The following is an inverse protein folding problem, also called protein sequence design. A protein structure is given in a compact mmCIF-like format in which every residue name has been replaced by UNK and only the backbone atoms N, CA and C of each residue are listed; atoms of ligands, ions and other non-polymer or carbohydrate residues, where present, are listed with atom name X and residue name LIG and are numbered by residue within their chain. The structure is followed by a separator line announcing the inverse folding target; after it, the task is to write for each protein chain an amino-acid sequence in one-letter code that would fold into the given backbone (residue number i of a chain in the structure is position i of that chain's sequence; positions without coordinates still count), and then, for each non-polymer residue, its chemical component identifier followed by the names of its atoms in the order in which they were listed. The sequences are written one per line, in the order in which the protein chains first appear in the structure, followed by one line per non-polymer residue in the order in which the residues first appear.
data_IF_071439306207
#
_entry.id   IF_071439306207
#
_cell.length_a   1.000
_cell.length_b   1.000
_cell.length_c   1.000
_cell.angle_alpha   90.00
_cell.angle_beta   90.00
_cell.angle_gamma   90.00
#
_symmetry.space_group_name_H-M   'P 1'
#
loop_
_entity.id
_entity.type
_entity.pdbx_description
1 polymer ?
2 non-polymer ?
3 non-polymer ?
4 non-polymer ?
5 non-polymer ?
6 water ?
#
# COMPACT_ATOMS: atom_id res chain seq x y z
N UNK A 15 -19.28 4.40 -11.91
CA UNK A 15 -20.47 4.15 -11.03
C UNK A 15 -20.08 3.46 -9.69
N UNK A 16 -19.82 4.28 -8.65
CA UNK A 16 -19.30 3.72 -7.43
C UNK A 16 -20.38 2.99 -6.66
N UNK A 17 -21.63 3.06 -7.13
CA UNK A 17 -22.70 2.37 -6.47
C UNK A 17 -22.89 0.95 -7.02
N UNK A 18 -22.02 0.54 -7.98
CA UNK A 18 -22.06 -0.78 -8.63
C UNK A 18 -20.65 -1.34 -8.88
N UNK A 19 -19.78 -1.17 -7.90
CA UNK A 19 -18.43 -1.65 -8.01
C UNK A 19 -18.26 -3.15 -8.01
N UNK A 20 -19.28 -3.85 -7.53
CA UNK A 20 -19.35 -5.31 -7.58
C UNK A 20 -19.47 -5.72 -9.06
N UNK A 21 -20.31 -5.01 -9.80
CA UNK A 21 -20.47 -5.29 -11.21
C UNK A 21 -19.21 -5.00 -12.01
N UNK A 22 -18.62 -3.83 -11.80
CA UNK A 22 -17.40 -3.46 -12.49
C UNK A 22 -16.25 -4.45 -12.15
N UNK A 23 -16.26 -4.96 -10.93
CA UNK A 23 -15.25 -5.94 -10.48
C UNK A 23 -15.24 -7.21 -11.35
N UNK A 24 -16.41 -7.77 -11.54
CA UNK A 24 -16.56 -8.99 -12.32
C UNK A 24 -16.24 -8.76 -13.78
N UNK A 25 -16.74 -7.66 -14.33
CA UNK A 25 -16.45 -7.27 -15.71
C UNK A 25 -14.95 -7.03 -15.94
N UNK A 26 -14.29 -6.38 -15.00
CA UNK A 26 -12.86 -6.13 -15.14
C UNK A 26 -12.06 -7.43 -15.07
N UNK A 27 -12.45 -8.32 -14.20
CA UNK A 27 -11.77 -9.59 -14.04
C UNK A 27 -11.92 -10.45 -15.28
N UNK A 28 -13.11 -10.42 -15.89
CA UNK A 28 -13.30 -11.18 -17.11
C UNK A 28 -12.50 -10.59 -18.26
N UNK A 29 -12.46 -9.25 -18.35
CA UNK A 29 -11.76 -8.55 -19.41
C UNK A 29 -10.27 -8.85 -19.36
N UNK A 30 -9.67 -8.70 -18.17
CA UNK A 30 -8.24 -9.01 -17.95
C UNK A 30 -7.84 -10.47 -18.21
N UNK A 31 -8.72 -11.40 -17.85
CA UNK A 31 -8.46 -12.83 -18.02
C UNK A 31 -8.15 -13.19 -19.46
N UNK A 32 -8.85 -12.54 -20.39
CA UNK A 32 -8.69 -12.74 -21.83
C UNK A 32 -7.87 -11.65 -22.57
N UNK A 33 -7.44 -10.60 -21.87
CA UNK A 33 -6.61 -9.57 -22.48
C UNK A 33 -5.60 -9.04 -21.46
N UNK A 34 -4.33 -9.46 -21.55
CA UNK A 34 -3.33 -8.95 -20.61
C UNK A 34 -3.06 -7.44 -20.72
N UNK A 35 -3.45 -6.83 -21.83
CA UNK A 35 -3.29 -5.39 -22.02
C UNK A 35 -4.56 -4.63 -21.57
N UNK A 36 -5.51 -5.33 -20.93
CA UNK A 36 -6.70 -4.70 -20.39
C UNK A 36 -6.27 -3.57 -19.50
N UNK A 37 -6.90 -2.42 -19.64
CA UNK A 37 -6.53 -1.30 -18.77
C UNK A 37 -5.42 -0.41 -19.34
N UNK A 38 -4.82 -0.81 -20.46
CA UNK A 38 -3.79 0.00 -21.09
C UNK A 38 -4.44 0.89 -22.18
N UNK A 39 -4.15 2.21 -22.17
CA UNK A 39 -4.75 3.08 -23.20
C UNK A 39 -4.44 2.61 -24.62
N UNK A 40 -5.47 2.60 -25.47
CA UNK A 40 -5.39 2.11 -26.85
C UNK A 40 -4.23 2.70 -27.65
N UNK A 41 -3.98 4.00 -27.50
CA UNK A 41 -2.92 4.65 -28.27
C UNK A 41 -1.54 4.18 -27.86
N UNK A 42 -1.40 3.80 -26.58
CA UNK A 42 -0.13 3.23 -26.11
C UNK A 42 0.00 1.80 -26.60
N UNK A 43 -1.10 1.03 -26.52
CA UNK A 43 -1.05 -0.35 -27.01
C UNK A 43 -0.61 -0.42 -28.45
N UNK A 44 -1.12 0.49 -29.27
CA UNK A 44 -0.76 0.48 -30.70
C UNK A 44 0.71 0.85 -30.92
N UNK A 45 1.27 1.74 -30.10
CA UNK A 45 2.70 2.03 -30.21
C UNK A 45 3.51 0.79 -29.82
N UNK A 46 3.21 0.22 -28.63
CA UNK A 46 3.91 -0.96 -28.12
C UNK A 46 3.84 -2.12 -29.14
N UNK A 47 2.65 -2.32 -29.75
CA UNK A 47 2.47 -3.34 -30.77
C UNK A 47 3.34 -3.08 -32.00
N UNK A 48 3.47 -1.81 -32.36
CA UNK A 48 4.22 -1.42 -33.53
C UNK A 48 5.73 -1.48 -33.28
N UNK A 49 6.17 -0.97 -32.12
CA UNK A 49 7.62 -0.83 -31.81
C UNK A 49 8.24 -1.72 -30.75
N UNK A 50 7.42 -2.38 -29.95
CA UNK A 50 7.92 -3.26 -28.89
C UNK A 50 8.91 -2.56 -27.96
N UNK A 51 10.12 -3.09 -27.85
CA UNK A 51 11.11 -2.49 -26.94
C UNK A 51 11.97 -1.37 -27.53
N UNK A 52 11.62 -0.95 -28.75
CA UNK A 52 12.19 0.22 -29.37
C UNK A 52 11.28 1.41 -29.08
N UNK A 53 10.22 1.20 -28.31
CA UNK A 53 9.31 2.28 -27.92
C UNK A 53 10.12 3.31 -27.16
N UNK A 54 10.05 4.58 -27.57
CA UNK A 54 10.75 5.64 -26.85
C UNK A 54 9.83 6.14 -25.70
N UNK A 55 10.39 6.29 -24.49
CA UNK A 55 9.60 6.75 -23.34
C UNK A 55 10.23 7.99 -22.65
N UNK A 56 9.37 8.89 -22.20
CA UNK A 56 9.76 10.07 -21.42
C UNK A 56 9.09 9.95 -20.04
N UNK A 57 9.89 10.09 -18.98
CA UNK A 57 9.39 10.06 -17.63
C UNK A 57 8.95 11.47 -17.24
N UNK A 58 7.70 11.62 -16.79
CA UNK A 58 7.23 12.92 -16.34
C UNK A 58 7.32 12.94 -14.83
N UNK A 59 8.12 13.86 -14.31
CA UNK A 59 8.35 14.00 -12.87
C UNK A 59 9.60 13.27 -12.41
N UNK A 60 10.30 13.83 -11.43
CA UNK A 60 11.52 13.21 -10.90
C UNK A 60 11.39 12.86 -9.41
N UNK A 61 10.18 12.98 -8.87
CA UNK A 61 9.92 12.77 -7.47
C UNK A 61 8.83 11.72 -7.25
N UNK A 62 8.61 10.80 -8.21
CA UNK A 62 7.51 9.83 -8.09
C UNK A 62 7.99 8.39 -8.09
N UNK A 63 7.26 7.51 -8.78
CA UNK A 63 7.63 6.09 -8.91
C UNK A 63 8.60 5.84 -10.09
N UNK A 64 9.18 6.88 -10.71
CA UNK A 64 10.09 6.71 -11.86
C UNK A 64 11.37 5.93 -11.56
N UNK A 65 11.73 5.94 -10.27
CA UNK A 65 12.90 5.24 -9.76
C UNK A 65 12.66 3.74 -9.83
N UNK A 66 11.39 3.33 -9.70
CA UNK A 66 11.03 1.92 -9.80
C UNK A 66 11.18 1.38 -11.22
N UNK A 67 10.98 2.21 -12.25
CA UNK A 67 11.19 1.78 -13.64
C UNK A 67 12.69 1.73 -13.99
N UNK A 68 13.44 2.72 -13.51
CA UNK A 68 14.89 2.80 -13.77
C UNK A 68 15.74 1.73 -13.02
N UNK A 69 15.33 1.36 -11.80
CA UNK A 69 16.01 0.31 -11.02
C UNK A 69 15.58 -1.11 -11.40
N UNK A 70 14.62 -1.22 -12.34
CA UNK A 70 14.05 -2.49 -12.80
C UNK A 70 15.15 -3.51 -13.11
N UNK A 71 14.91 -4.75 -12.68
CA UNK A 71 15.81 -5.86 -12.89
C UNK A 71 15.76 -6.27 -14.37
N UNK A 72 16.95 -6.47 -14.94
CA UNK A 72 17.16 -6.87 -16.36
C UNK A 72 16.93 -5.72 -17.34
N UNK A 73 17.29 -5.94 -18.60
CA UNK A 73 17.19 -4.93 -19.66
C UNK A 73 15.78 -4.32 -19.73
N UNK A 74 15.71 -2.99 -19.89
CA UNK A 74 14.41 -2.31 -20.00
C UNK A 74 13.69 -2.75 -21.26
N UNK A 75 12.35 -2.62 -21.28
CA UNK A 75 11.56 -3.02 -22.44
C UNK A 75 11.18 -1.80 -23.31
N UNK A 76 11.96 -0.72 -23.22
CA UNK A 76 11.76 0.48 -24.01
C UNK A 76 12.99 1.35 -23.82
N UNK A 77 13.15 2.31 -24.72
CA UNK A 77 14.27 3.21 -24.67
C UNK A 77 13.81 4.48 -23.95
N UNK A 78 14.22 4.63 -22.69
CA UNK A 78 13.89 5.80 -21.89
C UNK A 78 14.87 6.93 -22.29
N UNK A 79 14.32 8.03 -22.83
CA UNK A 79 15.13 9.13 -23.35
C UNK A 79 15.31 10.37 -22.47
N UNK A 80 14.43 10.61 -21.51
CA UNK A 80 14.53 11.84 -20.72
C UNK A 80 13.54 11.82 -19.61
N UNK A 81 13.72 12.77 -18.69
CA UNK A 81 12.79 13.02 -17.60
C UNK A 81 12.50 14.50 -17.64
N UNK A 82 11.24 14.84 -17.40
CA UNK A 82 10.76 16.18 -17.42
C UNK A 82 10.67 16.73 -16.02
N UNK A 83 11.29 17.88 -15.84
CA UNK A 83 11.21 18.60 -14.56
C UNK A 83 11.60 20.08 -14.82
N UNK A 84 10.58 20.93 -14.86
CA UNK A 84 10.74 22.38 -15.11
C UNK A 84 11.53 23.13 -14.03
N UNK A 85 11.67 22.52 -12.85
CA UNK A 85 12.39 23.11 -11.73
C UNK A 85 13.83 22.66 -11.68
N UNK A 86 14.22 21.76 -12.57
CA UNK A 86 15.59 21.21 -12.58
C UNK A 86 16.32 21.13 -13.95
N UNK A 87 15.66 21.51 -15.04
CA UNK A 87 16.25 21.23 -16.36
C UNK A 87 17.49 22.01 -16.76
N UNK A 88 17.90 22.99 -15.95
CA UNK A 88 19.13 23.74 -16.19
C UNK A 88 20.27 23.33 -15.24
N UNK A 89 20.01 22.42 -14.31
CA UNK A 89 21.02 22.02 -13.33
C UNK A 89 22.21 21.25 -13.89
N UNK A 90 22.06 20.55 -15.02
CA UNK A 90 23.13 19.70 -15.52
C UNK A 90 23.09 18.30 -14.89
N UNK A 91 22.19 18.08 -13.94
CA UNK A 91 22.01 16.80 -13.28
C UNK A 91 21.19 15.87 -14.17
N UNK A 92 21.50 14.58 -14.04
CA UNK A 92 20.82 13.52 -14.77
C UNK A 92 19.86 12.83 -13.81
N UNK A 93 18.81 12.23 -14.36
CA UNK A 93 17.86 11.48 -13.54
C UNK A 93 18.01 10.01 -13.97
N UNK A 94 18.73 9.23 -13.16
CA UNK A 94 19.08 7.82 -13.48
C UNK A 94 19.73 7.76 -14.87
N UNK A 95 20.71 8.66 -15.08
CA UNK A 95 21.42 8.76 -16.34
C UNK A 95 20.68 9.49 -17.44
N UNK A 96 19.44 9.91 -17.19
CA UNK A 96 18.66 10.58 -18.20
C UNK A 96 18.80 12.11 -18.17
N UNK A 97 18.78 12.76 -19.34
CA UNK A 97 18.75 14.22 -19.29
C UNK A 97 17.43 14.71 -18.68
N UNK A 98 17.49 15.85 -17.98
CA UNK A 98 16.30 16.47 -17.39
C UNK A 98 15.93 17.62 -18.33
N UNK A 99 14.70 17.58 -18.85
CA UNK A 99 14.19 18.55 -19.82
C UNK A 99 12.96 19.29 -19.29
N UNK A 100 12.62 20.39 -19.95
CA UNK A 100 11.45 21.18 -19.60
C UNK A 100 10.20 20.54 -20.22
N UNK A 101 9.03 20.91 -19.73
CA UNK A 101 7.81 20.41 -20.29
C UNK A 101 7.67 20.87 -21.73
N UNK A 102 8.07 22.12 -22.03
CA UNK A 102 8.06 22.63 -23.41
C UNK A 102 8.94 21.79 -24.35
N UNK A 103 10.09 21.33 -23.87
CA UNK A 103 10.97 20.48 -24.68
C UNK A 103 10.32 19.11 -24.98
N UNK A 104 9.61 18.58 -24.00
CA UNK A 104 8.90 17.33 -24.11
C UNK A 104 7.78 17.40 -25.14
N UNK A 105 6.93 18.42 -25.07
CA UNK A 105 5.83 18.57 -26.07
C UNK A 105 6.41 18.70 -27.47
N UNK A 106 7.56 19.37 -27.60
CA UNK A 106 8.25 19.51 -28.90
C UNK A 106 8.71 18.12 -29.38
N UNK A 107 9.44 17.37 -28.56
CA UNK A 107 9.85 16.01 -28.94
C UNK A 107 8.66 15.09 -29.31
N UNK A 108 7.57 15.23 -28.56
CA UNK A 108 6.39 14.43 -28.77
C UNK A 108 5.71 14.74 -30.09
N UNK A 109 5.62 16.02 -30.46
CA UNK A 109 5.03 16.42 -31.76
C UNK A 109 5.75 15.83 -32.96
N UNK A 110 7.03 15.46 -32.78
CA UNK A 110 7.82 14.91 -33.86
C UNK A 110 8.17 13.40 -33.75
N UNK A 111 7.62 12.68 -32.75
CA UNK A 111 7.90 11.23 -32.59
C UNK A 111 6.59 10.53 -32.24
N UNK A 112 6.26 9.55 -33.07
CA UNK A 112 4.93 8.91 -33.11
C UNK A 112 4.21 8.17 -31.94
N UNK A 113 4.63 7.11 -31.25
CA UNK A 113 5.92 6.34 -31.14
C UNK A 113 6.66 6.67 -29.80
N UNK A 114 6.41 7.88 -29.27
CA UNK A 114 6.97 8.35 -28.00
C UNK A 114 5.84 8.33 -26.97
N UNK A 115 6.04 7.59 -25.88
CA UNK A 115 5.06 7.47 -24.81
C UNK A 115 5.57 8.24 -23.58
N UNK A 116 4.66 8.81 -22.79
CA UNK A 116 5.03 9.49 -21.57
C UNK A 116 4.55 8.69 -20.33
N UNK A 117 5.46 8.45 -19.40
CA UNK A 117 5.08 7.84 -18.12
C UNK A 117 4.88 8.93 -17.08
N UNK A 118 3.62 9.16 -16.68
CA UNK A 118 3.31 10.12 -15.62
C UNK A 118 3.57 9.41 -14.29
N UNK A 119 4.69 9.78 -13.63
CA UNK A 119 5.11 9.19 -12.33
C UNK A 119 4.45 9.86 -11.09
N UNK A 120 3.77 10.97 -11.33
CA UNK A 120 3.09 11.73 -10.29
C UNK A 120 1.86 11.00 -9.78
N UNK A 121 1.67 11.04 -8.45
CA UNK A 121 0.60 10.34 -7.76
C UNK A 121 -0.40 11.29 -7.14
N UNK A 122 -0.02 12.56 -6.96
CA UNK A 122 -0.88 13.55 -6.34
C UNK A 122 -1.51 14.53 -7.34
N UNK A 123 -2.72 14.97 -7.00
CA UNK A 123 -3.60 15.69 -7.90
C UNK A 123 -2.97 16.79 -8.71
N UNK A 124 -2.29 17.72 -8.03
CA UNK A 124 -1.71 18.87 -8.71
C UNK A 124 -0.78 18.48 -9.82
N UNK A 125 0.32 17.81 -9.51
CA UNK A 125 1.29 17.39 -10.53
C UNK A 125 0.74 16.35 -11.53
N UNK A 126 0.01 15.35 -11.04
CA UNK A 126 -0.57 14.32 -11.91
C UNK A 126 -1.52 14.90 -12.94
N UNK A 127 -2.50 15.68 -12.47
CA UNK A 127 -3.49 16.32 -13.37
C UNK A 127 -2.83 17.26 -14.38
N UNK A 128 -1.78 17.95 -13.93
CA UNK A 128 -1.04 18.83 -14.82
C UNK A 128 -0.48 18.01 -16.00
N UNK A 129 0.35 17.04 -15.71
CA UNK A 129 0.94 16.22 -16.78
C UNK A 129 -0.06 15.42 -17.63
N UNK A 130 -1.13 14.93 -17.01
CA UNK A 130 -2.16 14.22 -17.74
C UNK A 130 -2.83 15.15 -18.72
N UNK A 131 -3.14 16.38 -18.32
CA UNK A 131 -3.73 17.30 -19.26
C UNK A 131 -2.72 17.74 -20.32
N UNK A 132 -1.47 18.01 -19.98
CA UNK A 132 -0.47 18.33 -21.01
C UNK A 132 -0.48 17.27 -22.11
N UNK A 133 -0.49 16.00 -21.70
CA UNK A 133 -0.48 14.90 -22.64
C UNK A 133 -1.73 14.88 -23.48
N UNK A 134 -2.90 15.04 -22.85
CA UNK A 134 -4.18 15.04 -23.60
C UNK A 134 -4.28 16.16 -24.60
N UNK A 135 -3.91 17.37 -24.18
CA UNK A 135 -3.89 18.55 -25.05
C UNK A 135 -3.09 18.27 -26.32
N UNK A 136 -1.90 17.68 -26.18
CA UNK A 136 -1.10 17.40 -27.35
C UNK A 136 -1.26 16.01 -27.95
N UNK A 137 -2.23 15.23 -27.50
CA UNK A 137 -2.44 13.89 -28.03
C UNK A 137 -1.23 12.95 -27.88
N UNK A 138 -0.55 13.04 -26.74
CA UNK A 138 0.64 12.26 -26.46
C UNK A 138 0.24 11.02 -25.69
N UNK A 139 0.53 9.81 -26.23
CA UNK A 139 0.19 8.57 -25.50
C UNK A 139 0.88 8.55 -24.13
N UNK A 140 0.08 8.30 -23.09
CA UNK A 140 0.58 8.37 -21.72
C UNK A 140 0.02 7.27 -20.82
N UNK A 141 0.77 6.99 -19.75
CA UNK A 141 0.51 5.92 -18.79
C UNK A 141 0.90 6.32 -17.40
N UNK A 142 0.20 5.78 -16.42
CA UNK A 142 0.61 5.91 -15.02
C UNK A 142 1.53 4.69 -14.73
N UNK A 143 2.12 4.65 -13.54
CA UNK A 143 3.07 3.59 -13.21
C UNK A 143 2.50 2.16 -13.27
N UNK A 144 1.30 1.94 -12.76
CA UNK A 144 0.71 0.60 -12.77
C UNK A 144 0.46 0.15 -14.20
N UNK A 145 0.00 1.10 -15.03
CA UNK A 145 -0.19 0.86 -16.47
C UNK A 145 1.13 0.55 -17.17
N UNK A 146 2.19 1.28 -16.80
CA UNK A 146 3.52 1.00 -17.34
C UNK A 146 3.95 -0.43 -17.02
N UNK A 147 3.82 -0.84 -15.75
CA UNK A 147 4.20 -2.20 -15.32
C UNK A 147 3.49 -3.27 -16.15
N UNK A 148 2.19 -3.08 -16.41
CA UNK A 148 1.42 -4.03 -17.18
C UNK A 148 1.70 -3.97 -18.66
N UNK A 149 1.84 -2.77 -19.22
CA UNK A 149 2.01 -2.60 -20.67
C UNK A 149 3.34 -3.08 -21.21
N UNK A 150 4.37 -3.00 -20.36
CA UNK A 150 5.72 -3.42 -20.72
C UNK A 150 6.11 -4.77 -20.16
N UNK A 151 5.17 -5.48 -19.53
CA UNK A 151 5.39 -6.81 -18.98
C UNK A 151 6.47 -6.86 -17.92
N UNK A 152 6.42 -5.95 -16.95
CA UNK A 152 7.44 -5.86 -15.91
C UNK A 152 7.06 -6.55 -14.61
N UNK A 153 5.98 -7.34 -14.62
CA UNK A 153 5.56 -8.08 -13.45
C UNK A 153 6.72 -8.99 -12.98
N UNK A 154 7.05 -8.93 -11.69
CA UNK A 154 8.17 -9.67 -11.12
C UNK A 154 9.53 -8.99 -11.16
N UNK A 155 9.68 -7.95 -11.98
CA UNK A 155 10.95 -7.21 -12.11
C UNK A 155 10.94 -5.84 -11.43
N UNK A 156 9.83 -5.55 -10.73
CA UNK A 156 9.71 -4.34 -9.93
C UNK A 156 9.46 -4.77 -8.49
N UNK A 157 9.69 -3.85 -7.55
CA UNK A 157 9.42 -4.08 -6.14
C UNK A 157 7.98 -4.63 -6.05
N UNK A 158 7.79 -5.67 -5.24
CA UNK A 158 6.46 -6.30 -5.09
C UNK A 158 5.38 -5.32 -4.63
N UNK A 159 5.74 -4.32 -3.84
CA UNK A 159 4.77 -3.32 -3.37
C UNK A 159 4.14 -2.41 -4.47
N UNK A 160 4.80 -2.31 -5.63
CA UNK A 160 4.31 -1.51 -6.75
C UNK A 160 4.01 -2.39 -7.99
N UNK A 161 3.89 -3.71 -7.77
CA UNK A 161 3.67 -4.66 -8.85
C UNK A 161 2.19 -4.80 -9.20
N UNK A 162 1.94 -5.44 -10.33
CA UNK A 162 0.64 -5.67 -10.89
C UNK A 162 0.04 -6.91 -10.29
N UNK A 163 -0.99 -6.71 -9.46
CA UNK A 163 -1.64 -7.82 -8.77
C UNK A 163 -2.88 -8.30 -9.49
N UNK A 164 -3.07 -7.83 -10.73
CA UNK A 164 -4.26 -8.16 -11.53
C UNK A 164 -4.57 -9.64 -11.66
N UNK A 165 -3.60 -10.40 -12.18
CA UNK A 165 -3.72 -11.84 -12.42
C UNK A 165 -4.04 -12.66 -11.15
N UNK A 166 -3.43 -12.29 -10.04
CA UNK A 166 -3.69 -12.91 -8.72
C UNK A 166 -5.14 -12.75 -8.34
N UNK A 167 -5.67 -11.56 -8.58
CA UNK A 167 -7.09 -11.29 -8.27
C UNK A 167 -8.01 -12.11 -9.14
N UNK A 168 -7.68 -12.23 -10.42
CA UNK A 168 -8.48 -12.99 -11.37
C UNK A 168 -8.54 -14.48 -11.00
N UNK A 169 -7.51 -15.00 -10.33
CA UNK A 169 -7.46 -16.41 -9.88
C UNK A 169 -8.28 -16.70 -8.63
N UNK A 170 -8.68 -15.65 -7.91
CA UNK A 170 -9.36 -15.77 -6.64
C UNK A 170 -10.71 -15.07 -6.56
N UNK A 171 -11.42 -14.96 -7.68
CA UNK A 171 -12.72 -14.27 -7.71
C UNK A 171 -13.73 -14.80 -6.68
N UNK A 172 -14.09 -16.09 -6.70
CA UNK A 172 -15.07 -16.50 -5.68
C UNK A 172 -14.68 -16.25 -4.24
N UNK A 173 -13.41 -16.43 -3.90
CA UNK A 173 -12.95 -16.17 -2.53
C UNK A 173 -13.13 -14.68 -2.17
N UNK A 174 -12.85 -13.78 -3.12
CA UNK A 174 -13.14 -12.37 -2.87
C UNK A 174 -14.64 -12.06 -2.74
N UNK A 175 -15.49 -12.73 -3.52
CA UNK A 175 -16.94 -12.56 -3.39
C UNK A 175 -17.42 -13.05 -2.03
N UNK A 176 -16.81 -14.14 -1.56
CA UNK A 176 -17.07 -14.69 -0.22
C UNK A 176 -16.63 -13.69 0.87
N UNK A 177 -15.45 -13.09 0.74
CA UNK A 177 -15.05 -12.03 1.68
C UNK A 177 -16.07 -10.88 1.68
N UNK A 178 -16.48 -10.41 0.51
CA UNK A 178 -17.47 -9.31 0.40
C UNK A 178 -18.74 -9.59 1.24
N UNK A 179 -19.24 -10.83 1.13
CA UNK A 179 -20.44 -11.28 1.86
C UNK A 179 -20.21 -11.33 3.37
N UNK A 180 -18.97 -11.50 3.81
CA UNK A 180 -18.65 -11.62 5.24
C UNK A 180 -18.46 -10.25 5.96
N UNK A 181 -18.21 -9.20 5.18
CA UNK A 181 -17.99 -7.88 5.73
C UNK A 181 -19.30 -7.36 6.33
N UNK A 182 -19.19 -6.73 7.51
CA UNK A 182 -20.39 -6.30 8.27
C UNK A 182 -21.16 -5.07 7.74
N UNK A 183 -20.50 -4.22 6.98
CA UNK A 183 -21.11 -2.96 6.55
C UNK A 183 -20.88 -2.72 5.05
N UNK A 184 -21.81 -1.99 4.44
CA UNK A 184 -21.76 -1.68 3.03
C UNK A 184 -20.53 -0.92 2.60
N UNK A 185 -20.05 0.01 3.42
CA UNK A 185 -18.88 0.80 3.05
C UNK A 185 -17.57 -0.05 2.94
N UNK A 186 -17.48 -1.08 3.78
CA UNK A 186 -16.40 -2.03 3.72
C UNK A 186 -16.47 -2.79 2.41
N UNK A 187 -17.68 -3.18 2.02
CA UNK A 187 -17.87 -3.89 0.75
C UNK A 187 -17.47 -2.95 -0.39
N UNK A 188 -17.96 -1.73 -0.38
CA UNK A 188 -17.56 -0.80 -1.44
C UNK A 188 -16.02 -0.63 -1.47
N UNK A 189 -15.42 -0.52 -0.29
CA UNK A 189 -13.98 -0.39 -0.19
C UNK A 189 -13.28 -1.60 -0.78
N UNK A 190 -13.74 -2.81 -0.40
CA UNK A 190 -13.12 -4.02 -0.95
C UNK A 190 -13.11 -4.00 -2.45
N UNK A 191 -14.29 -3.81 -3.05
CA UNK A 191 -14.41 -3.79 -4.50
C UNK A 191 -13.60 -2.68 -5.18
N UNK A 192 -13.49 -1.52 -4.52
CA UNK A 192 -12.70 -0.39 -5.04
C UNK A 192 -11.20 -0.77 -5.11
N UNK A 193 -10.70 -1.41 -4.06
CA UNK A 193 -9.28 -1.84 -4.05
C UNK A 193 -8.97 -2.90 -5.13
N UNK A 194 -9.84 -3.88 -5.25
CA UNK A 194 -9.70 -4.93 -6.24
C UNK A 194 -9.85 -4.36 -7.64
N UNK A 195 -10.76 -3.40 -7.82
CA UNK A 195 -10.89 -2.74 -9.11
C UNK A 195 -9.64 -1.94 -9.46
N UNK A 196 -9.02 -1.25 -8.49
CA UNK A 196 -7.75 -0.58 -8.79
C UNK A 196 -6.68 -1.53 -9.40
N UNK A 197 -6.47 -2.67 -8.74
CA UNK A 197 -5.53 -3.68 -9.19
C UNK A 197 -5.94 -4.29 -10.54
N UNK A 198 -7.23 -4.54 -10.77
CA UNK A 198 -7.65 -5.10 -12.06
C UNK A 198 -7.50 -4.11 -13.23
N UNK A 199 -7.73 -2.83 -12.97
CA UNK A 199 -7.77 -1.82 -14.02
C UNK A 199 -6.61 -0.85 -14.10
N UNK A 200 -5.80 -0.75 -13.04
CA UNK A 200 -4.70 0.22 -12.92
C UNK A 200 -5.22 1.65 -12.79
N UNK A 201 -6.47 1.83 -12.37
CA UNK A 201 -7.11 3.13 -12.28
C UNK A 201 -7.19 3.61 -10.83
N UNK A 202 -6.31 4.54 -10.43
CA UNK A 202 -6.33 5.00 -9.04
C UNK A 202 -7.59 5.68 -8.54
N UNK A 203 -8.41 6.24 -9.44
CA UNK A 203 -9.67 6.85 -9.02
C UNK A 203 -10.54 5.88 -8.21
N UNK A 204 -10.34 4.57 -8.37
CA UNK A 204 -11.06 3.59 -7.53
C UNK A 204 -10.79 3.78 -6.03
N UNK A 205 -9.52 3.97 -5.63
CA UNK A 205 -9.17 4.29 -4.25
C UNK A 205 -9.79 5.60 -3.81
N UNK A 206 -9.74 6.59 -4.71
CA UNK A 206 -10.22 7.91 -4.37
C UNK A 206 -11.70 7.97 -3.98
N UNK A 207 -12.52 7.08 -4.53
CA UNK A 207 -13.94 7.05 -4.22
C UNK A 207 -14.24 6.62 -2.80
N UNK A 208 -13.33 5.85 -2.21
CA UNK A 208 -13.55 5.30 -0.87
C UNK A 208 -12.55 5.73 0.23
N UNK A 209 -11.41 6.27 -0.16
CA UNK A 209 -10.35 6.60 0.76
C UNK A 209 -10.75 7.53 1.92
N UNK A 210 -10.09 7.32 3.05
CA UNK A 210 -10.22 8.14 4.23
C UNK A 210 -8.85 8.72 4.48
N UNK A 211 -8.75 9.80 5.28
CA UNK A 211 -7.43 10.34 5.54
C UNK A 211 -6.50 9.40 6.31
N UNK A 212 -5.20 9.57 6.07
CA UNK A 212 -4.13 8.87 6.79
C UNK A 212 -4.28 9.04 8.29
N UNK A 213 -4.64 10.25 8.70
CA UNK A 213 -4.88 10.60 10.13
C UNK A 213 -5.96 9.79 10.87
N UNK A 214 -6.79 9.07 10.13
CA UNK A 214 -7.85 8.28 10.72
C UNK A 214 -7.52 6.79 10.78
N UNK A 215 -6.32 6.41 10.33
CA UNK A 215 -5.91 5.01 10.35
C UNK A 215 -5.91 4.49 11.78
N UNK A 216 -6.56 3.34 11.99
CA UNK A 216 -6.66 2.55 13.23
C UNK A 216 -7.59 3.07 14.29
N UNK A 217 -7.49 4.38 14.58
CA UNK A 217 -8.16 5.00 15.71
C UNK A 217 -9.44 5.76 15.40
N UNK A 218 -9.60 6.16 14.12
CA UNK A 218 -10.78 6.91 13.65
C UNK A 218 -11.42 6.26 12.46
N UNK A 219 -11.50 4.92 12.44
CA UNK A 219 -12.06 4.19 11.29
C UNK A 219 -13.56 4.24 11.10
N UNK A 220 -14.29 4.66 12.13
CA UNK A 220 -15.73 4.61 12.13
C UNK A 220 -16.27 3.25 12.57
N UNK A 221 -15.41 2.35 13.04
CA UNK A 221 -15.83 0.98 13.38
C UNK A 221 -15.52 0.50 14.78
N UNK A 222 -14.47 1.04 15.39
CA UNK A 222 -14.01 0.65 16.72
C UNK A 222 -14.28 1.63 17.85
N UNK A 223 -14.56 1.09 19.04
CA UNK A 223 -14.75 1.85 20.25
C UNK A 223 -13.53 1.60 21.15
N UNK A 224 -12.90 2.66 21.62
CA UNK A 224 -11.80 2.55 22.53
C UNK A 224 -12.29 3.03 23.90
N UNK A 225 -11.91 2.30 24.95
CA UNK A 225 -12.27 2.66 26.29
C UNK A 225 -11.11 3.48 26.88
N UNK A 226 -11.21 3.77 28.16
CA UNK A 226 -10.13 4.46 28.87
C UNK A 226 -9.10 3.50 29.54
N UNK A 227 -9.21 2.18 29.27
CA UNK A 227 -8.36 1.18 29.89
C UNK A 227 -7.80 0.22 28.85
N UNK A 228 -7.48 0.75 27.68
CA UNK A 228 -7.01 -0.11 26.61
C UNK A 228 -5.62 -0.65 26.92
N UNK A 229 -5.36 -1.85 26.41
CA UNK A 229 -4.07 -2.54 26.47
C UNK A 229 -3.76 -2.86 25.02
N UNK A 230 -2.89 -2.05 24.45
CA UNK A 230 -2.54 -2.13 23.03
C UNK A 230 -1.18 -2.78 22.68
N UNK A 231 -1.23 -3.75 21.77
CA UNK A 231 -0.03 -4.31 21.17
C UNK A 231 0.15 -3.48 19.89
N UNK A 232 1.22 -2.70 19.88
CA UNK A 232 1.57 -1.85 18.74
C UNK A 232 2.67 -2.62 17.98
N UNK A 233 2.21 -3.45 17.05
CA UNK A 233 3.07 -4.33 16.31
C UNK A 233 3.51 -3.62 15.02
N UNK A 234 4.81 -3.33 14.94
CA UNK A 234 5.42 -2.53 13.88
C UNK A 234 5.27 -1.06 14.33
N UNK A 235 5.81 -0.74 15.50
CA UNK A 235 5.63 0.59 16.13
C UNK A 235 6.31 1.77 15.40
N UNK A 236 7.26 1.47 14.51
CA UNK A 236 8.02 2.42 13.69
C UNK A 236 8.55 3.64 14.43
N UNK A 237 7.87 4.77 14.24
CA UNK A 237 8.29 6.04 14.78
C UNK A 237 7.33 6.54 15.87
N UNK A 238 6.41 5.67 16.30
CA UNK A 238 5.54 5.97 17.44
C UNK A 238 4.22 6.64 17.19
N UNK A 239 3.81 6.73 15.93
CA UNK A 239 2.57 7.38 15.57
C UNK A 239 1.36 6.70 16.14
N UNK A 240 1.34 5.37 16.20
CA UNK A 240 0.15 4.71 16.77
C UNK A 240 0.02 4.98 18.26
N UNK A 241 1.14 5.18 18.96
CA UNK A 241 1.10 5.51 20.38
C UNK A 241 0.52 6.91 20.51
N UNK A 242 0.98 7.82 19.65
CA UNK A 242 0.44 9.18 19.64
C UNK A 242 -1.04 9.19 19.35
N UNK A 243 -1.50 8.30 18.45
CA UNK A 243 -2.92 8.24 18.10
C UNK A 243 -3.76 7.65 19.22
N UNK A 244 -3.26 6.62 19.90
CA UNK A 244 -4.01 6.07 21.04
C UNK A 244 -4.11 7.16 22.13
N UNK A 245 -3.00 7.82 22.41
CA UNK A 245 -3.00 8.91 23.40
C UNK A 245 -4.08 9.94 23.05
N UNK A 246 -4.11 10.36 21.79
CA UNK A 246 -5.06 11.38 21.35
C UNK A 246 -6.51 11.00 21.51
N UNK A 247 -6.90 9.82 20.99
CA UNK A 247 -8.32 9.43 21.03
C UNK A 247 -8.81 9.04 22.40
N UNK A 248 -7.90 8.66 23.29
CA UNK A 248 -8.27 8.29 24.66
C UNK A 248 -8.03 9.42 25.68
N UNK A 249 -7.54 10.54 25.20
CA UNK A 249 -7.21 11.69 26.02
C UNK A 249 -6.25 11.33 27.14
N UNK A 250 -5.17 10.66 26.78
CA UNK A 250 -4.11 10.27 27.71
C UNK A 250 -4.50 9.25 28.75
N UNK A 251 -5.42 8.35 28.42
CA UNK A 251 -5.89 7.34 29.39
C UNK A 251 -5.93 5.93 28.83
N UNK A 252 -4.98 5.12 29.23
CA UNK A 252 -4.92 3.70 28.85
C UNK A 252 -4.24 2.90 29.95
N UNK A 253 -4.32 1.57 29.86
CA UNK A 253 -3.69 0.70 30.83
C UNK A 253 -2.29 0.25 30.44
N UNK A 254 -2.09 -0.08 29.18
CA UNK A 254 -0.80 -0.62 28.79
C UNK A 254 -0.55 -0.50 27.32
N UNK A 255 0.71 -0.26 26.95
CA UNK A 255 1.10 -0.34 25.56
C UNK A 255 2.39 -1.13 25.42
N UNK A 256 2.35 -2.19 24.61
CA UNK A 256 3.54 -2.95 24.26
C UNK A 256 3.89 -2.61 22.82
N UNK A 257 4.97 -1.86 22.64
CA UNK A 257 5.45 -1.48 21.34
C UNK A 257 6.52 -2.46 20.83
N UNK A 258 6.28 -3.06 19.66
CA UNK A 258 7.17 -4.07 19.04
C UNK A 258 7.73 -3.54 17.74
N UNK A 259 9.05 -3.39 17.66
CA UNK A 259 9.69 -2.88 16.47
C UNK A 259 11.12 -3.43 16.33
N UNK A 260 11.47 -4.12 15.21
CA UNK A 260 12.84 -4.67 15.10
C UNK A 260 13.93 -3.76 14.52
N UNK A 261 13.59 -2.72 13.75
CA UNK A 261 14.60 -1.89 13.08
C UNK A 261 15.32 -0.99 14.08
N UNK A 262 16.66 -1.03 14.05
CA UNK A 262 17.51 -0.31 15.00
C UNK A 262 17.38 1.21 14.90
N UNK A 263 17.17 1.75 13.70
CA UNK A 263 17.01 3.20 13.56
C UNK A 263 15.65 3.64 14.10
N UNK A 264 14.62 2.82 13.92
CA UNK A 264 13.30 3.10 14.46
C UNK A 264 13.31 3.04 15.98
N UNK A 265 14.03 2.07 16.53
CA UNK A 265 14.18 1.96 17.98
C UNK A 265 14.89 3.21 18.58
N UNK A 266 15.83 3.81 17.86
CA UNK A 266 16.45 5.08 18.31
C UNK A 266 15.38 6.19 18.41
N UNK A 267 14.53 6.26 17.38
CA UNK A 267 13.44 7.22 17.31
C UNK A 267 12.42 7.03 18.42
N UNK A 268 12.11 5.78 18.74
CA UNK A 268 11.16 5.49 19.81
C UNK A 268 11.69 5.89 21.15
N UNK A 269 13.02 5.89 21.34
CA UNK A 269 13.55 6.40 22.60
C UNK A 269 13.29 7.91 22.71
N UNK A 270 13.27 8.61 21.58
CA UNK A 270 12.94 10.04 21.54
C UNK A 270 11.44 10.22 21.84
N UNK A 271 10.62 9.38 21.23
CA UNK A 271 9.18 9.39 21.47
C UNK A 271 8.90 9.13 22.95
N UNK A 272 9.58 8.15 23.56
CA UNK A 272 9.32 7.87 24.98
C UNK A 272 9.68 9.09 25.89
N UNK A 273 10.70 9.85 25.50
CA UNK A 273 11.11 11.03 26.26
C UNK A 273 10.10 12.16 26.19
N UNK A 274 9.28 12.22 25.15
CA UNK A 274 8.31 13.29 25.12
C UNK A 274 7.18 13.03 26.12
N UNK A 275 7.09 11.83 26.67
CA UNK A 275 6.04 11.47 27.61
C UNK A 275 6.53 11.16 28.99
N UNK A 276 7.80 11.44 29.26
CA UNK A 276 8.40 11.09 30.53
C UNK A 276 7.67 11.62 31.80
N UNK A 277 7.06 12.79 31.74
CA UNK A 277 6.39 13.38 32.89
C UNK A 277 4.90 13.09 32.91
N UNK A 278 4.38 12.31 31.97
CA UNK A 278 2.94 11.98 31.94
C UNK A 278 2.67 10.92 33.00
N UNK A 279 1.41 10.71 33.38
CA UNK A 279 1.14 9.63 34.37
C UNK A 279 1.06 8.22 33.73
N UNK A 280 1.19 8.12 32.40
CA UNK A 280 1.14 6.85 31.64
C UNK A 280 2.49 6.36 31.07
N UNK A 281 3.57 7.07 31.32
CA UNK A 281 4.92 6.69 30.86
C UNK A 281 5.35 5.28 31.28
N UNK A 282 4.95 4.89 32.50
CA UNK A 282 5.34 3.60 33.07
C UNK A 282 4.57 2.44 32.48
N UNK A 283 3.49 2.74 31.76
CA UNK A 283 2.63 1.73 31.15
C UNK A 283 3.07 1.34 29.75
N UNK A 284 4.11 1.98 29.23
CA UNK A 284 4.59 1.74 27.88
C UNK A 284 5.91 1.04 27.92
N UNK A 285 6.04 -0.06 27.17
CA UNK A 285 7.34 -0.73 26.99
C UNK A 285 7.64 -0.92 25.51
N UNK A 286 8.93 -0.92 25.20
CA UNK A 286 9.42 -1.12 23.85
C UNK A 286 10.16 -2.45 23.78
N UNK A 287 9.85 -3.24 22.74
CA UNK A 287 10.42 -4.57 22.55
C UNK A 287 11.07 -4.58 21.20
N UNK A 288 12.41 -4.54 21.22
CA UNK A 288 13.26 -4.51 20.02
C UNK A 288 13.41 -5.87 19.35
N UNK A 289 12.33 -6.33 18.77
CA UNK A 289 12.26 -7.61 18.08
C UNK A 289 11.18 -7.47 17.05
N UNK A 290 11.12 -8.48 16.20
CA UNK A 290 10.07 -8.63 15.24
C UNK A 290 9.03 -9.60 15.78
N UNK A 291 7.81 -9.46 15.31
CA UNK A 291 6.71 -10.33 15.70
C UNK A 291 6.63 -11.45 14.66
N UNK A 292 6.61 -12.70 15.14
CA UNK A 292 6.55 -13.87 14.27
C UNK A 292 5.88 -14.99 15.00
N UNK A 293 5.91 -16.20 14.44
CA UNK A 293 5.20 -17.32 15.03
C UNK A 293 5.97 -18.04 16.10
N UNK A 294 7.28 -17.94 16.07
CA UNK A 294 8.03 -18.52 17.13
C UNK A 294 9.24 -17.68 17.45
N UNK A 295 10.07 -18.18 18.36
CA UNK A 295 11.22 -17.49 18.82
C UNK A 295 12.46 -17.92 18.01
N UNK A 296 13.02 -16.98 17.26
CA UNK A 296 14.17 -17.25 16.41
C UNK A 296 14.93 -15.97 16.08
N UNK A 297 16.26 -16.09 15.97
CA UNK A 297 17.16 -15.04 15.63
C UNK A 297 17.56 -15.23 14.17
N UNK A 298 17.25 -14.22 13.35
CA UNK A 298 17.40 -14.28 11.90
C UNK A 298 17.93 -12.97 11.30
N UNK A 299 18.53 -13.03 10.08
CA UNK A 299 18.96 -11.79 9.40
C UNK A 299 17.76 -10.91 9.09
N UNK A 300 17.93 -9.59 9.22
CA UNK A 300 16.83 -8.64 9.02
C UNK A 300 16.78 -8.13 7.57
N UNK A 321 22.80 -7.97 9.40
CA UNK A 321 22.06 -7.47 10.58
C UNK A 321 21.05 -8.50 11.07
N UNK A 322 21.30 -9.05 12.27
CA UNK A 322 20.41 -10.03 12.89
C UNK A 322 19.36 -9.41 13.80
N UNK A 323 18.15 -9.93 13.77
CA UNK A 323 17.11 -9.52 14.71
C UNK A 323 16.54 -10.72 15.47
N UNK A 324 16.00 -10.44 16.64
CA UNK A 324 15.24 -11.44 17.39
C UNK A 324 13.80 -11.33 16.89
N UNK A 325 13.17 -12.48 16.70
CA UNK A 325 11.78 -12.61 16.30
C UNK A 325 11.17 -13.44 17.43
N UNK A 326 10.03 -12.99 17.94
CA UNK A 326 9.34 -13.64 19.03
C UNK A 326 7.86 -13.58 18.74
N UNK A 327 7.08 -14.53 19.29
CA UNK A 327 5.64 -14.43 19.16
C UNK A 327 5.05 -13.42 20.16
N UNK A 328 4.01 -12.72 19.73
CA UNK A 328 3.29 -11.73 20.57
C UNK A 328 2.84 -12.28 21.94
N UNK A 329 2.30 -13.50 21.94
CA UNK A 329 1.86 -14.18 23.14
C UNK A 329 2.99 -14.30 24.18
N UNK A 330 4.23 -14.42 23.73
CA UNK A 330 5.39 -14.47 24.68
C UNK A 330 5.92 -13.09 25.06
N UNK A 331 5.82 -12.13 24.14
CA UNK A 331 6.31 -10.75 24.38
C UNK A 331 5.51 -10.02 25.45
N UNK A 332 4.19 -10.12 25.35
CA UNK A 332 3.27 -9.45 26.27
C UNK A 332 3.06 -10.25 27.54
N UNK A 333 2.54 -9.58 28.58
CA UNK A 333 2.35 -10.20 29.89
C UNK A 333 0.94 -10.00 30.43
N UNK A 334 -0.01 -9.74 29.54
CA UNK A 334 -1.38 -9.51 29.94
C UNK A 334 -2.23 -9.67 28.69
N UNK A 335 -3.53 -9.80 28.93
CA UNK A 335 -4.51 -9.91 27.90
C UNK A 335 -4.72 -8.54 27.24
N UNK A 336 -4.49 -8.46 25.90
CA UNK A 336 -4.71 -7.19 25.23
C UNK A 336 -6.17 -6.97 24.87
N UNK A 337 -6.49 -5.70 24.68
CA UNK A 337 -7.80 -5.26 24.24
C UNK A 337 -7.76 -4.80 22.77
N UNK A 338 -6.55 -4.59 22.23
CA UNK A 338 -6.37 -4.09 20.88
C UNK A 338 -5.01 -4.50 20.32
N UNK A 339 -5.03 -5.05 19.11
CA UNK A 339 -3.80 -5.35 18.38
C UNK A 339 -3.80 -4.59 17.03
N UNK A 340 -2.87 -3.65 16.92
CA UNK A 340 -2.61 -2.90 15.70
C UNK A 340 -1.42 -3.63 15.08
N UNK A 341 -1.47 -3.86 13.77
CA UNK A 341 -0.41 -4.57 13.08
C UNK A 341 -0.13 -3.99 11.70
N UNK A 342 1.14 -3.58 11.53
CA UNK A 342 1.65 -3.12 10.25
C UNK A 342 3.14 -3.45 10.24
N UNK A 343 3.51 -4.60 9.69
CA UNK A 343 4.91 -5.06 9.70
C UNK A 343 5.48 -5.39 8.34
N UNK A 344 6.81 -5.38 8.23
CA UNK A 344 7.47 -5.73 6.93
C UNK A 344 7.42 -7.26 6.65
N UNK A 345 7.51 -8.05 7.72
CA UNK A 345 7.51 -9.51 7.65
C UNK A 345 6.11 -10.08 7.48
N UNK A 346 6.00 -11.39 7.58
CA UNK A 346 4.75 -12.08 7.37
C UNK A 346 3.75 -11.74 8.46
N UNK A 347 2.64 -11.13 8.08
CA UNK A 347 1.56 -10.82 9.04
C UNK A 347 0.80 -12.06 9.43
N UNK A 348 0.83 -13.08 8.59
CA UNK A 348 0.21 -14.35 8.93
C UNK A 348 1.02 -15.02 10.04
N UNK A 349 2.36 -15.05 9.93
CA UNK A 349 3.19 -15.63 11.02
C UNK A 349 3.04 -14.85 12.33
N UNK A 350 2.93 -13.54 12.22
CA UNK A 350 2.77 -12.71 13.37
C UNK A 350 1.48 -12.94 14.10
N UNK A 351 0.38 -13.15 13.35
CA UNK A 351 -0.90 -13.44 13.92
C UNK A 351 -0.93 -14.82 14.59
N UNK A 352 -0.23 -15.79 14.02
CA UNK A 352 -0.16 -17.12 14.60
C UNK A 352 0.59 -17.03 15.92
N UNK A 353 1.57 -16.15 16.01
CA UNK A 353 2.27 -15.90 17.27
C UNK A 353 1.46 -15.15 18.33
N UNK A 354 0.25 -14.70 17.96
CA UNK A 354 -0.69 -14.04 18.87
C UNK A 354 -1.99 -14.86 19.01
N UNK A 355 -1.99 -16.13 18.59
CA UNK A 355 -3.23 -16.90 18.61
C UNK A 355 -3.92 -17.07 19.93
N UNK A 356 -3.16 -17.15 21.03
CA UNK A 356 -3.73 -17.30 22.35
C UNK A 356 -4.43 -16.01 22.74
N UNK A 357 -3.79 -14.89 22.47
CA UNK A 357 -4.39 -13.60 22.78
C UNK A 357 -5.69 -13.39 21.97
N UNK A 358 -5.61 -13.68 20.69
CA UNK A 358 -6.74 -13.50 19.78
C UNK A 358 -7.87 -14.46 20.12
N UNK A 359 -7.56 -15.75 20.20
CA UNK A 359 -8.59 -16.77 20.47
C UNK A 359 -9.18 -16.68 21.86
N UNK A 360 -8.36 -16.43 22.86
CA UNK A 360 -8.85 -16.39 24.24
C UNK A 360 -9.55 -15.11 24.65
N UNK A 361 -9.09 -13.96 24.15
CA UNK A 361 -9.62 -12.65 24.57
C UNK A 361 -10.35 -11.74 23.56
N UNK A 362 -10.33 -12.13 22.29
CA UNK A 362 -11.00 -11.40 21.25
C UNK A 362 -10.72 -9.91 21.33
N UNK A 363 -9.46 -9.53 21.23
CA UNK A 363 -9.22 -8.12 21.22
C UNK A 363 -9.65 -7.52 19.87
N UNK A 364 -9.89 -6.21 19.86
CA UNK A 364 -10.12 -5.51 18.62
C UNK A 364 -8.82 -5.64 17.84
N UNK A 365 -8.91 -5.68 16.51
CA UNK A 365 -7.72 -5.77 15.68
C UNK A 365 -7.81 -4.76 14.55
N UNK A 366 -6.65 -4.19 14.24
CA UNK A 366 -6.48 -3.32 13.07
C UNK A 366 -5.28 -3.90 12.36
N UNK A 367 -5.52 -4.61 11.25
CA UNK A 367 -4.46 -5.36 10.56
C UNK A 367 -4.22 -4.80 9.16
N UNK A 368 -3.03 -4.25 8.91
CA UNK A 368 -2.76 -3.62 7.62
C UNK A 368 -2.85 -4.73 6.58
N UNK A 369 -3.55 -4.46 5.48
CA UNK A 369 -3.91 -5.51 4.52
C UNK A 369 -3.41 -5.33 3.11
N UNK A 370 -2.45 -4.45 2.91
CA UNK A 370 -1.96 -4.09 1.58
C UNK A 370 -0.59 -4.62 1.19
N UNK A 371 0.04 -5.48 2.01
CA UNK A 371 1.43 -5.92 1.74
C UNK A 371 1.55 -7.01 0.68
N UNK A 372 0.54 -7.85 0.58
CA UNK A 372 0.53 -8.92 -0.42
C UNK A 372 -0.82 -8.97 -1.07
N UNK A 373 -0.86 -9.41 -2.33
CA UNK A 373 -2.11 -9.52 -3.09
C UNK A 373 -3.10 -10.49 -2.43
N UNK A 374 -2.55 -11.40 -1.65
CA UNK A 374 -3.27 -12.48 -0.95
C UNK A 374 -3.69 -12.16 0.51
N UNK A 375 -3.15 -11.10 1.09
CA UNK A 375 -3.42 -10.81 2.48
C UNK A 375 -4.88 -10.60 2.91
N UNK A 376 -5.72 -9.97 2.09
CA UNK A 376 -7.12 -9.77 2.45
C UNK A 376 -7.80 -11.09 2.71
N UNK A 377 -7.47 -12.10 1.91
CA UNK A 377 -8.07 -13.41 2.10
C UNK A 377 -7.34 -14.20 3.17
N UNK A 378 -6.02 -14.28 3.07
CA UNK A 378 -5.22 -15.10 3.98
C UNK A 378 -5.28 -14.72 5.46
N UNK A 379 -5.17 -13.45 5.75
CA UNK A 379 -5.20 -12.97 7.11
C UNK A 379 -6.60 -13.14 7.70
N UNK A 380 -7.63 -12.79 6.95
CA UNK A 380 -9.02 -12.93 7.42
C UNK A 380 -9.35 -14.40 7.69
N UNK A 381 -8.97 -15.27 6.75
CA UNK A 381 -9.24 -16.69 6.90
C UNK A 381 -8.56 -17.24 8.14
N UNK A 382 -7.33 -16.78 8.41
CA UNK A 382 -6.61 -17.25 9.57
C UNK A 382 -7.29 -16.81 10.88
N UNK A 383 -7.58 -15.52 10.98
CA UNK A 383 -8.18 -14.98 12.19
C UNK A 383 -9.52 -15.63 12.52
N UNK A 384 -10.36 -15.84 11.50
CA UNK A 384 -11.67 -16.45 11.73
C UNK A 384 -11.61 -17.92 12.11
N UNK A 385 -10.53 -18.60 11.75
CA UNK A 385 -10.35 -20.00 12.09
C UNK A 385 -10.03 -20.14 13.58
N UNK A 386 -9.51 -19.08 14.21
CA UNK A 386 -9.17 -19.15 15.61
C UNK A 386 -10.14 -18.36 16.51
N UNK A 387 -10.91 -17.47 15.91
CA UNK A 387 -11.90 -16.67 16.64
C UNK A 387 -13.00 -16.32 15.63
N UNK A 388 -13.89 -17.30 15.37
CA UNK A 388 -14.92 -17.12 14.31
C UNK A 388 -16.06 -16.12 14.54
N UNK A 389 -16.24 -15.61 15.77
CA UNK A 389 -17.31 -14.66 16.10
C UNK A 389 -16.97 -13.18 15.84
N UNK A 390 -15.82 -12.89 15.23
CA UNK A 390 -15.47 -11.51 14.92
C UNK A 390 -16.34 -10.93 13.80
N UNK A 391 -16.62 -9.64 13.91
CA UNK A 391 -17.23 -8.89 12.82
C UNK A 391 -16.01 -8.30 12.08
N UNK A 392 -16.15 -8.05 10.78
CA UNK A 392 -15.04 -7.59 9.96
C UNK A 392 -15.41 -6.35 9.15
N UNK A 393 -14.49 -5.39 9.12
CA UNK A 393 -14.64 -4.19 8.29
C UNK A 393 -13.36 -3.95 7.52
N UNK A 394 -13.39 -2.96 6.61
CA UNK A 394 -12.23 -2.63 5.82
C UNK A 394 -12.28 -1.18 5.43
N UNK A 395 -11.20 -0.44 5.66
CA UNK A 395 -11.09 0.96 5.20
C UNK A 395 -9.76 1.14 4.49
N UNK A 396 -9.71 2.11 3.56
CA UNK A 396 -8.51 2.44 2.86
C UNK A 396 -8.12 3.85 3.29
N UNK A 397 -6.90 4.03 3.81
CA UNK A 397 -6.52 5.31 4.45
C UNK A 397 -5.42 6.23 3.82
N UNK A 398 -5.10 6.08 2.55
CA UNK A 398 -4.22 7.03 1.87
C UNK A 398 -4.81 7.32 0.48
N UNK A 399 -4.35 8.39 -0.18
CA UNK A 399 -4.69 8.60 -1.58
C UNK A 399 -3.91 7.65 -2.52
N UNK A 400 -3.07 6.75 -2.00
CA UNK A 400 -2.28 5.86 -2.83
C UNK A 400 -2.63 4.43 -2.47
N UNK A 401 -1.77 3.46 -2.76
CA UNK A 401 -2.10 2.04 -2.51
C UNK A 401 -1.77 1.54 -1.12
N UNK A 402 -1.22 2.41 -0.30
CA UNK A 402 -0.83 2.06 1.06
C UNK A 402 -2.00 2.24 2.03
N UNK A 403 -1.97 1.42 3.08
CA UNK A 403 -2.83 1.47 4.22
C UNK A 403 -4.30 1.14 4.05
N UNK A 404 -4.52 0.08 3.28
CA UNK A 404 -5.78 -0.59 3.27
C UNK A 404 -5.66 -1.40 4.57
N UNK A 405 -6.66 -1.31 5.44
CA UNK A 405 -6.60 -1.93 6.74
C UNK A 405 -7.87 -2.69 7.08
N UNK A 406 -7.71 -3.92 7.57
CA UNK A 406 -8.82 -4.74 8.04
C UNK A 406 -9.07 -4.42 9.48
N UNK A 407 -10.34 -4.39 9.86
CA UNK A 407 -10.75 -4.21 11.25
C UNK A 407 -11.58 -5.41 11.67
N UNK A 408 -11.29 -5.91 12.86
CA UNK A 408 -12.00 -7.03 13.45
C UNK A 408 -12.42 -6.57 14.84
N UNK A 409 -13.69 -6.75 15.14
CA UNK A 409 -14.21 -6.34 16.42
C UNK A 409 -15.41 -7.18 16.79
X LIG B 1 -3.80 11.20 -25.32
X LIG C 1 -2.19 -3.37 -11.00
X LIG C 1 -2.89 -2.30 -11.57
X LIG C 1 -1.62 -2.97 -9.64
X LIG C 1 -1.87 -4.02 -8.67
X LIG D 1 12.23 -8.13 22.96
X LIG D 1 13.31 -8.95 22.51
X LIG D 1 12.37 -8.00 24.47
X LIG D 1 11.27 -7.29 25.07
X LIG E 1 -19.93 -1.38 -4.59
X LIG E 1 -20.73 -0.24 -4.95
X LIG E 1 -20.50 -2.18 -3.44
X LIG E 1 -20.77 -3.55 -3.85
X LIG F 1 -4.76 -17.66 -16.48
X LIG F 1 -3.95 -17.79 -17.64
X LIG F 1 -4.37 -18.50 -15.26
X LIG F 1 -3.87 -17.63 -14.26
X LIG G 1 7.08 -6.14 14.60
X LIG G 1 7.23 -6.72 13.25
X LIG G 1 8.56 -7.15 12.70
X LIG G 1 8.52 -8.19 11.56
X LIG G 1 9.30 -7.60 10.39
X LIG G 1 9.13 -9.55 11.99
X LIG G 1 9.11 -10.64 10.95
X LIG H 1 0.74 10.51 14.24
X LIG H 1 -0.22 9.64 14.88
X LIG H 1 1.75 11.20 15.17
X LIG H 1 3.07 10.64 15.20
X LIG H 1 3.89 11.17 16.25
X LIG H 1 5.28 10.51 16.18
X LIG H 1 5.57 9.69 17.33
#
# INVERSE_FOLDING_TARGET
GXTQQTDLQSKTNIDPLAMNDSFLAAADALAVDPMFGIPANVREVIARRGNATRLVILGTKGFGAHLMNVRHERPCEVIAAVDDFRYHSGELYYGLPIISTDRFTELATHDRDLVALNTCRYDGPKRFFDQICRTHGIPHLNFEQAVRAFGLQGNVDYRVDDWGADIVRNIPAFQTLAQRLADDYSVQTLYAVLNFHLTCEPEYYHEVERPYSTLYFRSGLLRFSDSEKMVDCGASIGESLAGLIGVTKGKFERVWMIEPDRINLQTLQNVLRRYTDTNFASRITVHGCGAGENTIRVPFNHEGGHGGFVKPADADHEPADLIDVRPIDDIIDDAPTFIKMDIEGSELSALKGARRAISEHKPKLAISAYHRSTDLLDLTNYILSIRPDYQIGLRHHTPDRWDTCLYFY
CL CL
EDO C1 O1 C2 O2
EDO C1 O1 C2 O2
EDO C1 O1 C2 O2
EDO C1 O1 C2 O2
UNL O1 O2 O3 O4 O5 O6 O7
PEG C1 O1 C2 O2 C3 C4 O4
#
